data_IF_146137510838
#
_entry.id   IF_146137510838
#
_cell.length_a   1.000
_cell.length_b   1.000
_cell.length_c   1.000
_cell.angle_alpha   90.00
_cell.angle_beta   90.00
_cell.angle_gamma   90.00
#
_symmetry.space_group_name_H-M   'P 1'
#
loop_
_entity.id
_entity.type
_entity.pdbx_description
1 polymer ?
#
# COMPACT_ATOMS: atom_id res chain seq x y z
N UNK A 1 40.27 22.34 76.93
CA UNK A 1 41.18 21.78 75.89
C UNK A 1 40.11 21.47 74.38
N UNK A 2 40.47 22.48 73.76
CA UNK A 2 39.72 23.02 72.43
C UNK A 2 41.18 23.12 71.65
N UNK A 3 41.45 22.26 70.79
CA UNK A 3 42.70 22.23 69.73
C UNK A 3 42.52 23.34 68.67
N UNK A 4 42.42 23.97 68.36
CA UNK A 4 42.45 25.03 67.36
C UNK A 4 43.34 24.42 66.14
N UNK A 5 43.02 24.25 65.43
CA UNK A 5 43.38 24.17 64.01
C UNK A 5 44.28 24.78 63.23
N UNK A 6 45.56 25.35 63.03
CA UNK A 6 46.31 26.19 62.32
C UNK A 6 45.47 26.76 60.85
N UNK A 7 45.65 27.90 60.78
CA UNK A 7 45.51 28.72 59.23
C UNK A 7 46.20 28.01 58.15
N UNK A 8 47.22 27.01 58.32
CA UNK A 8 47.60 26.38 56.97
C UNK A 8 46.55 24.84 56.49
N UNK A 9 46.30 24.51 57.22
CA UNK A 9 45.49 23.53 57.31
C UNK A 9 44.26 23.59 56.15
N UNK A 10 43.42 25.06 56.88
CA UNK A 10 42.25 25.36 55.74
C UNK A 10 42.79 26.01 54.20
N UNK A 11 43.66 26.01 53.84
CA UNK A 11 44.24 26.68 52.71
C UNK A 11 44.40 25.81 51.53
N UNK A 12 44.42 24.27 52.17
CA UNK A 12 44.70 22.93 51.53
C UNK A 12 43.70 22.58 51.21
N UNK A 13 42.82 22.26 51.92
CA UNK A 13 41.59 22.22 51.76
C UNK A 13 40.44 23.12 50.58
N UNK A 14 40.51 24.35 50.48
CA UNK A 14 40.14 25.35 49.81
C UNK A 14 40.51 24.77 48.65
N UNK A 15 41.84 24.72 48.15
CA UNK A 15 42.54 24.62 46.92
C UNK A 15 42.32 23.30 46.44
N UNK A 16 42.05 22.22 46.63
CA UNK A 16 41.77 20.34 46.52
C UNK A 16 40.00 20.95 46.48
N UNK A 17 39.50 21.51 46.59
CA UNK A 17 37.46 22.08 46.28
C UNK A 17 37.61 22.71 44.78
N UNK A 18 38.46 23.76 45.12
CA UNK A 18 38.74 24.79 43.71
C UNK A 18 39.23 24.01 42.38
N UNK A 19 40.25 22.90 42.26
CA UNK A 19 40.59 21.91 41.36
C UNK A 19 39.85 20.89 41.13
N UNK A 20 39.27 20.27 42.60
CA UNK A 20 37.95 19.30 42.09
C UNK A 20 36.69 19.79 40.68
N UNK A 21 36.45 21.28 41.32
CA UNK A 21 35.25 22.07 40.61
C UNK A 21 35.81 22.29 38.92
N UNK A 22 36.96 22.45 38.98
CA UNK A 22 37.43 22.87 37.91
C UNK A 22 37.33 21.57 36.92
N UNK A 23 37.86 20.08 37.25
CA UNK A 23 37.57 18.50 36.69
C UNK A 23 36.05 18.63 36.79
N UNK A 24 35.48 18.58 37.24
CA UNK A 24 33.60 18.58 37.12
C UNK A 24 33.51 18.93 36.21
N UNK A 25 33.69 21.04 35.57
CA UNK A 25 33.06 21.32 34.81
C UNK A 25 33.48 21.18 33.18
N UNK A 26 35.15 20.45 33.89
CA UNK A 26 35.69 19.75 31.81
C UNK A 26 35.23 18.74 31.81
N UNK A 27 34.45 17.73 32.62
CA UNK A 27 34.38 16.54 32.27
C UNK A 27 32.53 17.10 31.18
N UNK A 28 31.69 17.97 32.48
CA UNK A 28 30.52 17.83 32.23
C UNK A 28 30.29 19.00 30.91
N UNK A 29 31.60 20.01 30.65
CA UNK A 29 31.91 20.50 28.98
C UNK A 29 31.77 19.46 28.31
N UNK A 30 32.47 18.50 28.19
CA UNK A 30 33.34 17.08 27.40
C UNK A 30 31.85 16.34 26.83
N UNK A 31 31.21 15.97 28.14
CA UNK A 31 30.01 15.36 27.90
C UNK A 31 28.81 15.76 27.28
N UNK A 32 28.70 17.38 27.39
CA UNK A 32 27.79 17.83 27.01
C UNK A 32 28.06 18.39 25.29
N UNK A 33 29.63 18.29 25.32
CA UNK A 33 30.14 18.54 23.62
C UNK A 33 29.55 17.35 22.81
N UNK A 34 30.20 15.88 23.67
CA UNK A 34 29.63 14.47 23.53
C UNK A 34 28.33 14.46 22.75
N UNK A 35 27.22 14.51 24.18
CA UNK A 35 25.40 14.57 23.11
C UNK A 35 25.56 15.44 22.35
N UNK A 36 25.81 16.90 21.98
CA UNK A 36 25.65 17.69 21.12
C UNK A 36 25.96 17.17 19.69
N UNK A 37 27.23 16.79 19.71
CA UNK A 37 27.83 15.40 18.28
C UNK A 37 26.51 14.75 18.21
N UNK A 38 26.20 13.75 19.15
CA UNK A 38 25.77 12.72 18.73
C UNK A 38 24.08 12.90 18.34
N UNK A 39 23.55 13.93 18.98
CA UNK A 39 22.55 14.88 18.20
C UNK A 39 22.34 15.64 17.21
N UNK A 40 23.54 16.27 16.73
CA UNK A 40 23.82 16.48 15.12
C UNK A 40 24.22 15.37 14.18
N UNK A 41 24.69 14.21 14.74
CA UNK A 41 24.78 13.18 13.75
C UNK A 41 23.95 12.05 13.78
N UNK A 42 22.61 12.26 15.10
CA UNK A 42 21.70 11.56 14.94
C UNK A 42 20.95 11.85 14.02
N UNK A 43 20.31 13.29 13.93
CA UNK A 43 19.58 14.36 13.49
C UNK A 43 20.16 14.45 11.87
N UNK A 44 21.19 14.42 11.62
CA UNK A 44 21.87 14.76 10.10
C UNK A 44 21.56 13.04 9.66
N UNK A 45 21.95 11.91 10.48
CA UNK A 45 21.12 10.55 10.15
C UNK A 45 19.72 9.92 9.70
N UNK A 46 19.11 10.74 10.69
CA UNK A 46 17.68 11.32 10.05
C UNK A 46 16.99 11.82 8.94
N UNK A 47 17.73 13.08 8.89
CA UNK A 47 17.58 14.17 7.96
C UNK A 47 17.89 13.25 6.45
N UNK A 48 18.58 12.59 6.19
CA UNK A 48 19.12 11.77 5.06
C UNK A 48 18.25 10.65 5.01
N UNK A 49 17.41 10.44 5.92
CA UNK A 49 16.77 9.26 5.89
C UNK A 49 15.13 9.95 5.32
N UNK A 50 15.10 11.25 5.76
CA UNK A 50 13.58 11.27 5.40
C UNK A 50 14.01 12.07 4.11
N UNK A 51 14.67 12.68 3.50
CA UNK A 51 14.79 12.86 2.25
C UNK A 51 14.69 12.00 0.74
N UNK A 52 14.68 11.13 1.73
CA UNK A 52 15.00 9.38 1.01
C UNK A 52 12.96 8.61 0.75
N UNK A 53 12.20 9.73 1.38
CA UNK A 53 10.69 9.41 1.16
C UNK A 53 10.08 10.36 -0.26
N UNK A 54 9.88 9.37 -0.83
CA UNK A 54 9.05 8.92 -2.25
C UNK A 54 8.14 10.05 -1.91
N UNK A 55 8.27 11.69 -2.04
CA UNK A 55 7.12 12.75 -2.13
C UNK A 55 6.50 12.64 -3.79
N UNK A 56 5.86 11.74 -3.42
CA UNK A 56 4.35 11.96 -4.97
C UNK A 56 5.18 12.30 -6.28
N UNK A 57 6.31 10.91 -6.93
CA UNK A 57 6.67 10.99 -8.04
C UNK A 57 5.16 11.21 -9.07
N UNK A 58 5.47 12.28 -10.10
CA UNK A 58 4.37 12.28 -11.09
C UNK A 58 4.39 10.77 -11.93
N UNK A 59 3.08 10.12 -11.60
CA UNK A 59 2.37 9.01 -12.16
C UNK A 59 3.01 9.18 -13.97
N UNK A 60 3.29 8.20 -14.10
CA UNK A 60 3.61 7.56 -15.65
C UNK A 60 2.72 8.53 -16.78
N UNK A 61 1.76 8.20 -16.30
CA UNK A 61 0.15 8.87 -17.56
C UNK A 61 0.64 10.29 -17.82
N UNK A 62 1.08 11.13 -16.63
CA UNK A 62 1.11 12.29 -16.67
C UNK A 62 2.70 12.87 -16.80
N UNK A 63 3.79 12.07 -16.54
CA UNK A 63 5.30 12.42 -16.43
C UNK A 63 5.45 13.03 -18.08
N UNK A 64 4.83 13.67 -18.66
CA UNK A 64 4.61 14.37 -20.12
C UNK A 64 6.01 14.20 -21.26
N UNK A 65 6.00 12.67 -21.14
CA UNK A 65 7.30 12.34 -22.27
C UNK A 65 6.03 11.43 -22.95
N UNK A 66 7.21 11.37 -24.64
CA UNK A 66 6.61 10.66 -25.32
C UNK A 66 7.04 9.18 -25.05
N UNK A 67 5.68 8.40 -24.78
CA UNK A 67 5.64 6.80 -25.06
C UNK A 67 5.91 5.84 -25.88
N UNK A 68 6.58 5.34 -26.40
CA UNK A 68 7.27 5.15 -27.33
C UNK A 68 7.05 4.08 -28.22
N UNK A 69 6.10 2.88 -27.07
CA UNK A 69 5.31 1.96 -27.40
C UNK A 69 6.18 0.88 -27.02
N UNK A 70 5.43 -0.04 -26.61
CA UNK A 70 6.13 -1.61 -26.19
C UNK A 70 6.55 -2.00 -27.28
N UNK A 71 6.38 -2.07 -28.51
CA UNK A 71 7.46 -2.78 -29.88
C UNK A 71 8.89 -2.42 -29.55
N UNK A 72 9.32 -1.22 -29.27
CA UNK A 72 10.50 -0.59 -28.55
C UNK A 72 11.41 -1.72 -27.95
N UNK A 73 10.93 -1.99 -26.53
CA UNK A 73 11.51 -3.11 -25.96
C UNK A 73 11.54 -4.29 -26.24
N UNK A 74 10.40 -4.84 -27.75
CA UNK A 74 10.23 -6.44 -27.69
C UNK A 74 11.40 -6.98 -28.58
N UNK A 75 12.42 -6.63 -28.66
CA UNK A 75 13.39 -7.16 -29.80
C UNK A 75 14.25 -8.07 -28.82
N UNK A 76 14.82 -9.17 -29.41
CA UNK A 76 15.95 -10.08 -28.89
C UNK A 76 17.02 -9.65 -28.19
N UNK A 77 17.64 -8.40 -28.29
CA UNK A 77 18.68 -7.43 -28.38
C UNK A 77 18.04 -6.52 -27.07
N UNK A 78 17.21 -6.37 -26.72
CA UNK A 78 16.30 -5.97 -25.41
C UNK A 78 15.44 -7.11 -25.11
N UNK A 79 14.49 -6.97 -24.51
CA UNK A 79 13.50 -7.53 -23.88
C UNK A 79 12.88 -8.72 -24.21
N UNK A 80 12.75 -8.82 -24.90
CA UNK A 80 12.20 -10.08 -26.17
C UNK A 80 12.73 -11.40 -26.13
N UNK A 81 13.71 -11.67 -25.64
CA UNK A 81 14.75 -13.22 -25.69
C UNK A 81 14.05 -14.16 -25.33
N UNK A 82 14.04 -15.75 -26.12
CA UNK A 82 12.93 -16.92 -25.88
C UNK A 82 13.07 -17.30 -24.69
N UNK A 83 14.48 -16.80 -23.49
CA UNK A 83 14.35 -17.47 -22.36
C UNK A 83 15.23 -16.75 -21.63
N UNK A 84 15.03 -16.77 -20.56
CA UNK A 84 16.49 -15.74 -19.29
C UNK A 84 17.70 -15.76 -19.95
N UNK A 85 18.30 -14.48 -19.64
CA UNK A 85 19.52 -14.30 -19.56
C UNK A 85 20.32 -14.67 -18.96
N UNK A 86 21.58 -15.14 -18.79
CA UNK A 86 22.67 -15.61 -17.52
C UNK A 86 23.62 -14.83 -17.17
N UNK A 87 23.62 -13.78 -18.66
CA UNK A 87 24.68 -12.90 -18.73
C UNK A 87 24.66 -11.46 -18.61
N UNK A 88 23.08 -11.19 -18.76
CA UNK A 88 22.49 -9.99 -18.43
C UNK A 88 22.11 -9.90 -17.00
N UNK A 89 22.32 -7.97 -16.60
CA UNK A 89 21.70 -8.22 -15.19
C UNK A 89 20.01 -7.91 -15.14
N UNK A 90 19.60 -8.38 -16.03
CA UNK A 90 17.95 -8.62 -16.53
C UNK A 90 17.34 -9.78 -16.88
N UNK A 91 16.17 -10.11 -16.95
CA UNK A 91 15.95 -11.63 -17.06
C UNK A 91 15.78 -11.38 -19.15
N UNK A 92 16.20 -10.21 -19.88
CA UNK A 92 15.63 -10.11 -20.96
C UNK A 92 14.56 -10.90 -21.63
N UNK A 93 13.16 -11.19 -21.26
CA UNK A 93 12.43 -11.95 -21.47
C UNK A 93 11.24 -11.19 -20.57
N UNK A 94 11.11 -9.75 -20.49
CA UNK A 94 10.12 -9.13 -20.01
C UNK A 94 9.10 -8.85 -20.89
N UNK A 95 9.26 -8.81 -22.08
CA UNK A 95 8.40 -8.81 -22.92
C UNK A 95 7.30 -9.78 -23.42
N UNK A 96 7.80 -10.72 -23.48
CA UNK A 96 7.60 -12.11 -23.38
C UNK A 96 6.83 -12.55 -22.26
N UNK A 97 7.13 -12.33 -20.81
CA UNK A 97 6.61 -12.70 -19.41
C UNK A 97 5.01 -11.60 -19.99
N UNK A 98 5.36 -10.51 -19.97
CA UNK A 98 4.13 -9.92 -20.23
C UNK A 98 3.10 -9.86 -21.38
N UNK A 99 3.49 -9.96 -22.41
CA UNK A 99 2.60 -10.28 -23.67
C UNK A 99 1.50 -11.84 -23.29
N UNK A 100 2.58 -12.85 -22.88
CA UNK A 100 2.02 -14.16 -22.96
C UNK A 100 0.92 -14.57 -21.16
N UNK A 101 1.83 -14.10 -20.49
CA UNK A 101 1.55 -14.02 -18.76
C UNK A 101 0.88 -13.24 -18.00
N UNK A 102 0.72 -11.91 -18.32
CA UNK A 102 0.37 -10.56 -17.56
C UNK A 102 -0.89 -9.96 -18.15
N UNK A 103 -1.75 -10.16 -16.91
CA UNK A 103 -3.21 -9.81 -17.70
C UNK A 103 -2.96 -8.45 -17.69
N UNK A 104 -2.41 -7.69 -17.65
CA UNK A 104 -2.05 -6.05 -18.26
C UNK A 104 -2.39 -6.08 -19.41
N UNK A 105 -1.43 -6.44 -19.97
CA UNK A 105 -1.38 -7.33 -21.75
C UNK A 105 -2.77 -7.42 -22.14
N UNK A 106 -3.44 -7.89 -21.55
CA UNK A 106 -5.02 -8.46 -22.25
C UNK A 106 -5.96 -6.90 -21.12
N UNK A 107 -5.92 -6.06 -20.23
CA UNK A 107 -7.06 -5.17 -20.09
C UNK A 107 -7.28 -4.56 -20.98
N UNK A 108 -6.72 -3.84 -22.33
CA UNK A 108 -7.81 -3.23 -23.46
C UNK A 108 -8.57 -4.32 -24.31
N UNK A 109 -8.43 -5.30 -24.08
CA UNK A 109 -9.11 -6.34 -24.88
C UNK A 109 -10.26 -6.84 -24.05
N UNK A 110 -10.59 -6.47 -22.62
CA UNK A 110 -11.81 -6.49 -21.99
C UNK A 110 -12.57 -5.26 -22.38
N UNK A 111 -12.21 -4.21 -22.97
CA UNK A 111 -13.17 -3.29 -23.50
C UNK A 111 -13.64 -3.66 -24.89
N UNK A 112 -13.54 -4.83 -25.40
CA UNK A 112 -14.49 -5.33 -26.78
C UNK A 112 -14.70 -5.69 -26.67
N UNK A 113 -15.64 -6.92 -25.27
CA UNK A 113 -16.44 -7.40 -24.77
C UNK A 113 -17.98 -7.23 -24.48
N UNK A 114 -18.87 -7.97 -25.15
CA UNK A 114 -19.94 -7.44 -24.87
C UNK A 114 -20.57 -6.60 -23.62
N UNK A 115 -19.71 -7.40 -22.78
CA UNK A 115 -20.10 -7.06 -21.22
C UNK A 115 -19.77 -5.45 -21.21
N UNK A 116 -18.32 -5.04 -21.80
CA UNK A 116 -18.10 -3.54 -21.80
C UNK A 116 -19.09 -2.87 -22.66
N UNK A 117 -19.52 -3.28 -23.80
CA UNK A 117 -20.20 -2.24 -24.32
C UNK A 117 -21.96 -1.83 -23.83
N UNK A 118 -22.26 -2.89 -23.19
CA UNK A 118 -23.21 -3.28 -21.93
C UNK A 118 -22.65 -1.87 -21.15
N UNK A 119 -21.99 -1.95 -20.56
CA UNK A 119 -21.44 -0.94 -19.67
C UNK A 119 -21.57 0.43 -19.96
N UNK A 120 -20.90 0.62 -21.36
CA UNK A 120 -20.49 2.36 -21.78
C UNK A 120 -22.13 2.52 -22.04
N UNK A 121 -23.02 1.43 -23.06
CA UNK A 121 -24.57 1.81 -23.03
C UNK A 121 -24.78 2.43 -21.74
N UNK A 122 -25.56 1.89 -20.74
CA UNK A 122 -25.53 1.71 -19.24
C UNK A 122 -25.15 3.48 -18.84
N UNK A 123 -24.15 3.51 -19.16
CA UNK A 123 -23.55 5.13 -18.71
C UNK A 123 -23.38 6.26 -19.45
N UNK A 124 -24.08 5.58 -20.71
CA UNK A 124 -24.77 6.66 -21.72
C UNK A 124 -23.55 7.05 -22.91
N UNK A 125 -23.00 6.28 -22.63
CA UNK A 125 -21.34 6.90 -23.22
C UNK A 125 -21.47 7.20 -24.69
N UNK A 126 -21.03 8.56 -25.39
CA UNK A 126 -21.08 8.09 -27.20
C UNK A 126 -19.82 7.29 -27.82
N UNK A 127 -18.72 6.85 -27.14
CA UNK A 127 -17.89 6.33 -27.33
C UNK A 127 -17.82 4.90 -27.02
N UNK A 128 -17.73 4.07 -28.12
CA UNK A 128 -17.34 2.52 -27.46
C UNK A 128 -16.32 2.42 -26.43
N UNK A 129 -16.43 1.19 -25.05
CA UNK A 129 -15.63 1.61 -24.28
C UNK A 129 -14.03 1.54 -24.54
N UNK A 130 -13.69 1.02 -25.68
CA UNK A 130 -12.11 0.73 -26.41
C UNK A 130 -11.30 2.10 -26.96
N UNK A 131 -12.69 3.48 -27.11
CA UNK A 131 -12.35 4.37 -27.11
C UNK A 131 -12.19 5.57 -25.84
N UNK A 132 -13.34 5.24 -24.66
CA UNK A 132 -14.04 6.09 -23.88
C UNK A 132 -12.73 6.53 -23.20
N UNK A 133 -12.17 7.65 -22.87
CA UNK A 133 -11.27 7.76 -21.94
C UNK A 133 -11.67 7.25 -20.65
N UNK A 134 -13.16 7.30 -19.41
CA UNK A 134 -13.20 6.62 -18.53
C UNK A 134 -12.47 5.25 -18.14
N UNK A 135 -13.00 4.68 -19.51
CA UNK A 135 -12.28 3.01 -19.64
C UNK A 135 -11.09 2.78 -19.88
N UNK A 136 -10.35 3.66 -20.70
CA UNK A 136 -9.17 3.50 -21.12
C UNK A 136 -8.07 3.91 -19.95
N UNK A 137 -8.00 5.36 -19.19
CA UNK A 137 -7.62 5.27 -18.31
C UNK A 137 -6.64 4.39 -17.13
N UNK A 138 -7.45 3.23 -17.19
CA UNK A 138 -7.00 1.88 -16.63
C UNK A 138 -6.79 0.73 -17.08
N UNK A 139 -7.44 0.65 -18.76
CA UNK A 139 -7.25 -0.78 -19.30
C UNK A 139 -6.09 -0.43 -20.14
N UNK A 140 -4.92 0.58 -20.76
CA UNK A 140 -4.10 1.41 -21.51
C UNK A 140 -3.36 1.92 -20.85
N UNK A 141 -1.92 2.12 -21.21
CA UNK A 141 -1.29 3.03 -21.25
C UNK A 141 -2.26 4.75 -22.13
N UNK A 142 -2.67 5.29 -21.26
CA UNK A 142 -3.49 6.38 -22.01
C UNK A 142 -3.17 7.50 -22.10
N UNK A 143 -2.17 7.99 -22.53
CA UNK A 143 -1.20 9.57 -22.58
C UNK A 143 -1.92 9.96 -24.04
N UNK A 144 -1.93 11.82 -23.79
CA UNK A 144 -2.25 12.52 -24.82
C UNK A 144 -1.52 12.03 -26.24
N UNK A 145 -2.80 11.95 -27.61
CA UNK A 145 -1.81 11.44 -28.79
C UNK A 145 -0.57 12.04 -29.12
N UNK A 146 -0.71 13.45 -29.01
CA UNK A 146 0.78 14.11 -29.02
C UNK A 146 2.06 13.44 -28.20
N UNK A 147 1.91 12.49 -27.52
CA UNK A 147 2.60 11.90 -26.46
C UNK A 147 2.94 10.44 -26.85
N UNK A 148 2.44 10.25 -27.94
CA UNK A 148 2.44 9.14 -28.27
C UNK A 148 3.50 8.86 -29.77
N UNK A 149 4.51 7.85 -29.33
CA UNK A 149 5.45 7.48 -30.32
C UNK A 149 4.89 6.68 -31.27
N UNK A 150 5.99 6.37 -32.48
CA UNK A 150 5.28 5.75 -33.43
C UNK A 150 4.71 4.42 -33.65
N UNK A 151 6.03 3.61 -32.45
CA UNK A 151 5.39 2.04 -32.62
C UNK A 151 3.70 1.98 -30.87
N UNK A 152 3.53 3.00 -30.63
CA UNK A 152 2.41 3.08 -29.75
C UNK A 152 1.03 2.55 -30.46
N UNK A 153 1.04 1.48 -29.27
CA UNK A 153 -0.36 1.01 -29.28
C UNK A 153 -1.09 1.00 -28.60
N UNK A 154 -2.80 1.69 -28.46
CA UNK A 154 -3.52 1.27 -27.30
C UNK A 154 -4.08 0.06 -27.24
N UNK A 155 -4.02 -0.47 -28.01
CA UNK A 155 -4.50 -2.10 -28.20
C UNK A 155 -3.35 -2.95 -27.37
N UNK A 156 -2.34 -2.73 -26.70
CA UNK A 156 -1.25 -3.26 -26.02
C UNK A 156 -1.87 -2.74 -24.71
N UNK A 157 -2.64 -2.72 -23.92
CA UNK A 157 -3.29 -2.59 -22.91
C UNK A 157 -1.87 -1.69 -22.06
N UNK A 158 -2.29 -2.55 -20.70
CA UNK A 158 -1.26 -1.65 -20.01
C UNK A 158 0.56 -2.20 -20.17
N UNK A 159 0.80 -1.13 -20.72
CA UNK A 159 2.04 -1.78 -21.67
C UNK A 159 3.31 -1.35 -20.49
N UNK A 160 4.52 -2.04 -21.28
CA UNK A 160 5.73 -1.29 -20.00
C UNK A 160 5.53 0.04 -19.25
N UNK A 161 5.42 1.06 -20.56
CA UNK A 161 5.81 2.65 -19.68
C UNK A 161 4.47 2.77 -19.02
N UNK A 162 3.34 2.38 -19.02
CA UNK A 162 2.51 2.45 -18.07
C UNK A 162 2.94 2.44 -16.60
N UNK A 163 4.26 1.67 -16.86
CA UNK A 163 4.70 1.25 -15.08
C UNK A 163 5.80 1.92 -15.05
N UNK A 164 6.73 2.11 -16.08
CA UNK A 164 7.93 2.43 -16.26
C UNK A 164 8.25 4.43 -16.67
N UNK A 165 7.01 4.71 -17.12
CA UNK A 165 7.35 5.94 -17.71
C UNK A 165 7.49 6.44 -19.09
N UNK A 166 7.30 6.96 -20.08
CA UNK A 166 8.04 7.36 -21.10
C UNK A 166 9.00 7.81 -21.29
N UNK A 167 9.50 6.70 -22.33
CA UNK A 167 10.94 6.17 -22.71
C UNK A 167 11.87 7.06 -23.19
N UNK A 168 11.36 8.06 -24.19
CA UNK A 168 11.67 9.25 -24.85
C UNK A 168 13.49 9.42 -24.30
N UNK A 169 13.44 10.23 -23.64
CA UNK A 169 14.54 9.90 -22.77
C UNK A 169 15.64 9.10 -21.94
N UNK A 170 15.29 7.87 -22.09
CA UNK A 170 15.86 7.25 -21.10
C UNK A 170 16.06 5.45 -21.96
N UNK A 171 15.14 5.42 -23.32
CA UNK A 171 15.67 4.05 -23.80
C UNK A 171 16.85 4.05 -24.49
N UNK A 172 17.59 4.93 -25.00
CA UNK A 172 18.64 4.91 -25.60
C UNK A 172 19.65 5.09 -24.89
N UNK A 173 19.71 5.45 -23.86
CA UNK A 173 20.47 6.10 -22.24
C UNK A 173 20.84 3.88 -21.79
N UNK A 174 19.67 3.92 -21.26
CA UNK A 174 19.37 2.30 -21.01
C UNK A 174 19.78 1.18 -21.93
N UNK A 175 20.17 1.51 -23.09
CA UNK A 175 20.96 0.95 -24.05
C UNK A 175 22.68 0.49 -23.50
N UNK A 176 23.23 2.06 -23.03
CA UNK A 176 24.46 2.42 -23.05
C UNK A 176 24.43 2.01 -21.30
N UNK A 177 26.16 1.79 -21.24
CA UNK A 177 26.28 1.82 -19.43
C UNK A 177 25.58 2.52 -18.91
N UNK A 178 24.11 3.24 -18.77
CA UNK A 178 23.66 4.27 -17.41
C UNK A 178 23.74 3.56 -16.21
N UNK A 179 23.25 4.00 -15.49
CA UNK A 179 22.91 3.60 -14.14
C UNK A 179 21.51 3.32 -13.75
N UNK A 180 21.08 3.10 -13.37
CA UNK A 180 19.79 2.81 -13.14
C UNK A 180 19.06 4.28 -11.90
N UNK A 181 19.76 4.86 -11.48
CA UNK A 181 19.76 6.17 -10.92
C UNK A 181 19.72 7.28 -12.17
N UNK A 182 20.13 7.42 -12.96
CA UNK A 182 20.79 7.91 -14.16
C UNK A 182 19.23 7.85 -15.38
N UNK A 183 18.61 6.63 -14.90
CA UNK A 183 17.51 6.39 -16.09
C UNK A 183 16.42 7.18 -15.18
N UNK A 184 16.36 7.16 -14.19
CA UNK A 184 15.49 8.07 -13.11
C UNK A 184 15.76 9.17 -13.34
N UNK A 185 16.57 9.81 -13.38
CA UNK A 185 16.73 10.69 -13.51
C UNK A 185 16.30 11.87 -14.81
N UNK A 186 16.12 10.78 -15.68
CA UNK A 186 15.59 10.75 -17.01
C UNK A 186 14.21 10.48 -17.44
N UNK A 187 13.36 10.17 -16.32
CA UNK A 187 11.86 9.73 -16.34
C UNK A 187 11.55 8.35 -15.56
N UNK A 188 12.52 7.55 -16.30
CA UNK A 188 11.99 5.91 -15.31
C UNK A 188 11.42 6.37 -13.84
N UNK A 189 10.32 5.71 -13.96
CA UNK A 189 9.61 5.40 -12.92
C UNK A 189 10.30 4.61 -11.39
N UNK A 190 10.53 4.67 -10.63
CA UNK A 190 11.29 3.83 -9.45
C UNK A 190 10.48 2.69 -9.20
N UNK A 191 9.96 1.55 -10.46
CA UNK A 191 9.29 0.65 -9.53
C UNK A 191 9.54 -0.44 -8.49
N UNK A 192 10.95 -0.37 -8.65
CA UNK A 192 11.99 -0.91 -7.16
C UNK A 192 11.13 -0.37 -6.12
N UNK A 193 11.12 0.93 -5.65
CA UNK A 193 10.78 1.54 -4.26
C UNK A 193 9.45 1.21 -3.90
N UNK A 194 8.96 0.75 -3.01
CA UNK A 194 7.44 0.12 -2.14
C UNK A 194 6.33 1.44 -2.41
N UNK A 195 6.62 2.99 -1.79
CA UNK A 195 6.29 3.74 -2.29
C UNK A 195 5.82 3.92 -3.35
N UNK A 196 6.71 4.34 -4.23
CA UNK A 196 6.01 4.52 -5.55
C UNK A 196 5.60 3.93 -6.48
N UNK A 197 5.67 2.35 -6.27
CA UNK A 197 4.82 1.12 -6.64
C UNK A 197 3.77 0.47 -6.15
N UNK A 198 3.52 1.20 -4.84
CA UNK A 198 2.26 1.07 -4.42
C UNK A 198 1.33 2.89 -4.90
N UNK A 199 2.47 3.76 -5.19
CA UNK A 199 1.40 4.90 -5.42
C UNK A 199 0.79 4.14 -6.94
N UNK A 200 1.51 3.77 -7.90
CA UNK A 200 1.32 3.60 -9.27
C UNK A 200 0.55 2.75 -9.15
N UNK A 201 0.28 1.44 -8.38
CA UNK A 201 -0.85 0.43 -8.35
C UNK A 201 -2.03 1.10 -7.89
N UNK A 202 -1.92 1.63 -6.99
CA UNK A 202 -3.43 1.64 -6.37
C UNK A 202 -3.87 2.96 -7.51
N UNK A 203 -3.05 3.74 -8.01
CA UNK A 203 -3.79 4.94 -9.11
C UNK A 203 -4.72 4.28 -9.86
N UNK A 204 -4.52 3.03 -10.34
CA UNK A 204 -5.52 2.38 -11.36
C UNK A 204 -6.54 0.99 -10.44
N UNK A 205 -5.87 0.34 -9.11
CA UNK A 205 -6.81 -0.18 -8.25
C UNK A 205 -7.25 -0.23 -7.55
N UNK A 206 -7.18 1.27 -6.88
CA UNK A 206 -7.98 2.05 -5.69
C UNK A 206 -8.60 3.15 -6.18
N UNK A 207 -7.69 4.14 -6.90
CA UNK A 207 -8.53 5.18 -7.84
C UNK A 207 -7.02 6.52 -7.77
N UNK A 208 -7.11 7.43 -8.28
CA UNK A 208 -7.02 8.83 -8.25
C UNK A 208 -8.00 9.92 -8.43
N UNK A 209 -7.34 11.50 -8.40
CA UNK A 209 -8.24 12.33 -8.19
C UNK A 209 -9.00 12.70 -9.97
N UNK A 210 -8.44 11.83 -10.84
CA UNK A 210 -9.10 11.05 -12.04
C UNK A 210 -9.41 10.31 -12.84
N UNK A 211 -9.41 9.34 -11.88
CA UNK A 211 -9.56 8.13 -12.13
C UNK A 211 -9.72 7.16 -11.14
N UNK A 212 -11.37 6.80 -10.72
CA UNK A 212 -12.17 5.89 -10.11
C UNK A 212 -13.04 5.22 -10.58
N UNK A 213 -13.10 3.99 -10.50
CA UNK A 213 -14.41 2.81 -10.83
C UNK A 213 -15.61 3.30 -9.28
N UNK A 214 -15.75 4.47 -9.72
CA UNK A 214 -17.30 4.83 -9.00
C UNK A 214 -18.22 4.00 -8.87
N UNK A 215 -19.30 4.50 -7.90
CA UNK A 215 -20.31 3.97 -7.73
C UNK A 215 -21.44 3.74 -8.79
N UNK A 216 -21.25 4.78 -9.41
CA UNK A 216 -22.34 4.93 -11.22
C UNK A 216 -21.46 3.82 -12.15
N UNK A 217 -20.20 3.74 -12.50
CA UNK A 217 -19.33 2.67 -12.72
C UNK A 217 -19.94 1.26 -12.85
N UNK A 218 -19.78 0.88 -11.51
CA UNK A 218 -20.07 -0.03 -10.76
C UNK A 218 -21.50 -1.02 -11.28
N UNK A 219 -22.12 0.41 -10.37
CA UNK A 219 -23.80 0.31 -11.45
C UNK A 219 -24.07 -0.28 -12.95
N UNK A 220 -23.01 0.52 -13.24
CA UNK A 220 -23.36 -0.10 -15.25
C UNK A 220 -22.82 -1.32 -15.39
N UNK A 221 -21.95 -2.20 -14.38
CA UNK A 221 -21.63 -3.33 -14.32
C UNK A 221 -20.45 -4.29 -14.26
N UNK A 222 -19.39 -2.53 -14.10
CA UNK A 222 -18.19 -3.02 -13.71
C UNK A 222 -17.48 -4.02 -12.29
N UNK A 223 -16.78 -4.96 -12.20
CA UNK A 223 -16.31 -5.22 -10.36
C UNK A 223 -15.88 -4.27 -9.93
N UNK A 224 -16.27 -4.79 -8.40
CA UNK A 224 -15.65 -3.94 -7.16
C UNK A 224 -14.05 -4.38 -7.47
N UNK A 225 -13.47 -3.32 -7.85
CA UNK A 225 -11.97 -3.03 -7.24
C UNK A 225 -11.95 -3.93 -6.18
N UNK A 226 -10.87 -4.83 -5.89
CA UNK A 226 -9.79 -5.99 -4.93
C UNK A 226 -8.34 -5.81 -4.91
N UNK A 227 -7.62 -5.24 -4.18
CA UNK A 227 -6.16 -4.99 -4.37
C UNK A 227 -6.00 -4.97 -2.96
N UNK A 228 -4.05 -5.70 -3.58
CA UNK A 228 -3.87 -5.73 -1.99
C UNK A 228 -2.48 -5.87 -2.59
N UNK A 229 -1.41 -4.72 -2.09
CA UNK A 229 0.02 -4.95 -3.06
C UNK A 229 0.90 -6.21 -3.29
N UNK A 230 0.75 -6.95 -2.00
CA UNK A 230 1.92 -8.15 -1.91
C UNK A 230 1.50 -9.32 -2.46
N UNK A 231 0.28 -9.39 -2.50
CA UNK A 231 -0.50 -10.32 -2.91
C UNK A 231 -1.02 -10.71 -4.36
N UNK A 232 -1.03 -9.19 -4.84
CA UNK A 232 -1.09 -9.50 -6.49
C UNK A 232 0.04 -9.46 -6.80
N UNK A 233 1.32 -8.33 -6.38
CA UNK A 233 2.47 -8.35 -6.67
C UNK A 233 2.98 -9.95 -6.75
N UNK A 234 2.48 -11.40 -5.85
CA UNK A 234 2.83 -12.21 -6.07
C UNK A 234 2.27 -13.01 -6.75
N UNK A 235 0.87 -12.91 -7.30
CA UNK A 235 -0.39 -13.15 -8.43
C UNK A 235 0.34 -12.88 -9.89
N UNK A 236 1.29 -11.45 -10.28
CA UNK A 236 1.34 -11.05 -11.19
C UNK A 236 2.89 -12.33 -11.72
N UNK A 237 2.69 -12.12 -12.75
CA UNK A 237 4.18 -12.66 -13.42
C UNK A 237 5.15 -11.83 -13.73
N UNK A 238 6.32 -12.58 -12.42
CA UNK A 238 7.53 -11.24 -12.53
C UNK A 238 8.15 -11.05 -13.65
N UNK A 239 8.23 -9.41 -13.55
CA UNK A 239 9.46 -9.03 -14.60
C UNK A 239 10.61 -8.61 -14.11
N UNK A 240 11.33 -9.39 -13.75
CA UNK A 240 12.33 -8.80 -12.86
C UNK A 240 12.64 -10.31 -12.04
N UNK A 241 13.89 -9.96 -10.98
CA UNK A 241 14.42 -10.95 -10.26
C UNK A 241 15.08 -10.36 -9.10
N UNK A 242 15.41 -10.74 -7.90
CA UNK A 242 15.86 -9.88 -6.67
C UNK A 242 16.67 -10.44 -6.16
N UNK A 243 17.87 -11.10 -7.13
CA UNK A 243 19.17 -11.76 -6.71
C UNK A 243 20.01 -9.90 -6.33
N UNK A 244 21.45 -10.66 -5.90
CA UNK A 244 22.51 -9.59 -5.09
C UNK A 244 22.53 -8.51 -6.07
N UNK A 245 22.53 -8.51 -7.00
CA UNK A 245 22.99 -7.36 -8.08
C UNK A 245 21.46 -6.62 -8.17
N UNK A 246 20.63 -7.25 -8.14
CA UNK A 246 19.20 -6.01 -8.32
C UNK A 246 19.51 -5.65 -6.60
N UNK A 247 20.07 -6.07 -5.45
CA UNK A 247 19.49 -5.76 -3.96
C UNK A 247 20.64 -4.46 -4.07
N UNK A 248 21.76 -4.84 -4.97
CA UNK A 248 22.73 -3.74 -5.04
C UNK A 248 22.70 -2.02 -5.94
N UNK A 249 21.75 -2.81 -6.66
CA UNK A 249 22.00 -1.69 -7.63
C UNK A 249 20.78 -0.78 -7.91
N UNK A 250 20.11 -1.14 -7.29
CA UNK A 250 18.24 -0.53 -6.45
C UNK A 250 17.80 -0.31 -5.27
N UNK A 251 19.21 -0.67 -4.52
CA UNK A 251 18.55 -0.52 -3.24
C UNK A 251 17.37 -1.30 -2.86
N UNK A 252 16.57 -2.04 -3.19
CA UNK A 252 15.24 -2.56 -3.37
C UNK A 252 15.24 -2.96 -1.70
N UNK A 253 13.87 -2.64 -0.83
CA UNK A 253 12.96 -2.56 0.12
C UNK A 253 12.76 -4.87 -0.52
N UNK A 254 12.59 -5.90 0.35
CA UNK A 254 12.44 -6.97 0.44
C UNK A 254 11.70 -7.41 1.75
N UNK A 255 10.83 -8.25 1.43
CA UNK A 255 9.70 -8.84 2.26
C UNK A 255 8.48 -8.07 3.00
N UNK A 256 8.07 -8.05 4.31
CA UNK A 256 7.14 -7.62 4.27
C UNK A 256 6.33 -6.28 4.29
N UNK A 257 7.91 -5.28 3.97
CA UNK A 257 7.95 -4.25 3.77
C UNK A 257 7.07 -3.46 2.46
N UNK A 258 6.93 -4.44 1.48
CA UNK A 258 6.00 -4.02 0.07
C UNK A 258 4.51 -4.19 0.76
N UNK A 259 4.20 -5.14 1.38
CA UNK A 259 2.50 -5.11 2.03
C UNK A 259 2.18 -4.13 3.24
N UNK A 260 2.82 -3.77 4.08
CA UNK A 260 3.21 -2.58 5.17
C UNK A 260 2.78 -1.57 4.16
N UNK A 261 4.17 -1.49 3.07
CA UNK A 261 3.49 0.09 3.00
C UNK A 261 2.45 0.16 1.57
N UNK A 262 2.29 -1.07 1.13
CA UNK A 262 0.70 -0.87 0.17
C UNK A 262 -0.44 -0.83 1.25
N UNK A 263 -0.26 -1.27 2.25
CA UNK A 263 -1.35 -0.72 3.42
C UNK A 263 -1.88 0.42 3.81
N UNK A 264 -0.01 1.10 3.99
CA UNK A 264 -0.15 2.62 4.42
C UNK A 264 -0.34 3.10 3.19
N UNK A 265 -0.02 3.24 2.46
CA UNK A 265 -0.04 3.94 0.72
C UNK A 265 -1.81 3.96 0.95
N UNK A 266 -2.47 2.70 0.56
CA UNK A 266 -3.82 3.07 0.31
C UNK A 266 -4.63 2.87 1.63
N UNK A 267 -4.46 3.21 2.63
CA UNK A 267 -4.89 4.41 4.06
C UNK A 267 -4.81 5.75 3.61
N UNK A 268 -3.54 5.85 3.19
CA UNK A 268 -3.39 7.55 2.81
C UNK A 268 -3.95 7.89 1.71
N UNK A 269 -4.01 7.44 0.97
CA UNK A 269 -4.52 7.43 -0.58
C UNK A 269 -6.34 7.57 -0.40
N UNK A 270 -6.83 6.62 0.36
CA UNK A 270 -8.48 7.08 0.47
C UNK A 270 -9.14 8.06 1.38
N UNK A 271 -7.74 8.33 2.32
CA UNK A 271 -8.07 9.37 2.66
C UNK A 271 -8.25 11.01 2.37
N UNK A 272 -7.27 10.41 1.27
CA UNK A 272 -7.10 12.20 -0.12
C UNK A 272 -8.42 11.42 -0.70
N UNK A 273 -8.96 10.75 -1.55
CA UNK A 273 -9.50 10.42 -2.28
C UNK A 273 -11.26 10.82 -1.58
N UNK A 274 -11.27 10.22 -0.59
CA UNK A 274 -12.17 11.22 0.49
C UNK A 274 -12.57 12.65 0.69
N UNK A 275 -11.56 13.22 0.47
CA UNK A 275 -11.40 14.91 0.74
C UNK A 275 -12.33 15.29 -1.35
N UNK A 276 -11.32 14.36 -2.19
CA UNK A 276 -11.64 14.44 -3.42
C UNK A 276 -13.10 14.24 -3.99
N UNK A 277 -13.76 13.46 -3.90
CA UNK A 277 -14.79 12.68 -4.19
C UNK A 277 -15.91 12.87 -3.36
N UNK A 278 -15.79 12.79 -2.26
CA UNK A 278 -16.98 12.61 -1.28
C UNK A 278 -17.17 14.54 -0.71
N UNK A 279 -15.83 14.88 -0.04
CA UNK A 279 -15.94 16.11 0.18
C UNK A 279 -16.30 17.47 -0.50
N UNK A 280 -15.69 17.23 -1.55
CA UNK A 280 -15.56 18.95 -2.37
C UNK A 280 -16.45 18.22 -3.76
N UNK A 281 -16.91 17.14 -4.17
CA UNK A 281 -17.70 16.75 -4.66
C UNK A 281 -19.12 17.32 -4.50
N UNK A 282 -19.92 18.76 -4.95
CA UNK A 282 -21.07 19.03 -4.87
C UNK A 282 -22.73 18.26 -5.56
N UNK A 283 -22.05 16.50 -5.61
CA UNK A 283 -23.07 16.14 -6.48
C UNK A 283 -24.08 15.72 -4.98
N UNK A 284 -25.21 15.67 -5.35
CA UNK A 284 -26.34 15.10 -4.22
C UNK A 284 -26.22 13.40 -3.66
N UNK A 285 -25.63 13.13 -4.54
CA UNK A 285 -25.00 11.61 -4.48
C UNK A 285 -23.66 11.66 -4.17
N UNK A 286 -23.38 11.40 -2.63
CA UNK A 286 -22.08 11.08 -2.46
C UNK A 286 -21.67 9.99 -3.07
N UNK A 287 -20.18 9.99 -3.28
CA UNK A 287 -19.41 8.95 -3.74
C UNK A 287 -19.30 7.38 -2.79
N UNK A 288 -20.22 6.73 -3.54
CA UNK A 288 -20.65 5.53 -2.45
C UNK A 288 -19.98 4.18 -2.55
N UNK A 289 -18.44 4.54 -3.37
CA UNK A 289 -16.64 3.26 -3.53
C UNK A 289 -16.60 3.65 -2.09
N UNK A 290 -16.39 4.77 -1.53
CA UNK A 290 -15.55 4.92 -0.11
C UNK A 290 -16.40 4.36 0.81
N UNK A 291 -17.40 3.48 0.63
CA UNK A 291 -18.42 2.77 1.92
C UNK A 291 -18.07 1.44 1.98
N UNK A 292 -18.32 0.93 2.70
CA UNK A 292 -18.45 -0.72 2.65
C UNK A 292 -19.76 -0.76 1.84
N UNK A 293 -19.61 -1.50 1.29
CA UNK A 293 -20.99 -1.95 -0.60
C UNK A 293 -21.72 -2.59 0.57
N UNK A 294 -21.45 -3.59 1.50
CA UNK A 294 -22.22 -4.86 2.31
C UNK A 294 -22.70 -4.30 3.55
N UNK A 295 -22.26 -2.92 3.30
CA UNK A 295 -23.77 -2.60 4.42
C UNK A 295 -25.08 -1.74 3.71
N UNK A 296 -25.01 -1.59 2.80
CA UNK A 296 -26.34 -1.65 1.99
C UNK A 296 -26.74 -2.75 1.38
N UNK A 297 -25.69 -3.93 0.34
CA UNK A 297 -26.34 -4.57 -0.85
C UNK A 297 -25.77 -6.23 -0.19
N UNK A 298 -26.71 -6.15 1.14
CA UNK A 298 -27.07 -7.51 2.04
C UNK A 298 -28.27 -7.74 2.14
N UNK A 299 -29.20 -9.40 2.44
CA UNK A 299 -30.31 -9.38 2.42
C UNK A 299 -31.01 -8.53 3.78
N UNK A 300 -31.95 -7.82 3.77
CA UNK A 300 -32.90 -7.15 4.54
C UNK A 300 -33.27 -7.64 6.18
N UNK A 301 -33.64 -8.90 6.14
CA UNK A 301 -33.67 -10.23 6.77
C UNK A 301 -31.90 -9.96 7.76
N UNK A 302 -30.46 -9.66 7.44
CA UNK A 302 -29.56 -9.75 8.10
C UNK A 302 -29.68 -8.83 8.74
N UNK A 303 -30.19 -8.84 10.56
CA UNK A 303 -29.84 -7.89 11.41
C UNK A 303 -28.03 -7.65 11.65
N UNK A 304 -27.76 -6.76 11.14
CA UNK A 304 -25.84 -6.86 11.32
C UNK A 304 -25.13 -5.69 12.18
N UNK A 305 -26.23 -4.95 12.61
CA UNK A 305 -25.99 -3.98 13.83
C UNK A 305 -25.33 -4.30 15.00
N UNK A 306 -24.00 -4.19 15.76
CA UNK A 306 -24.10 -4.76 16.77
C UNK A 306 -23.35 -3.51 17.39
N UNK A 307 -24.02 -3.48 19.23
CA UNK A 307 -23.44 -2.57 19.84
C UNK A 307 -22.27 -2.42 20.14
N UNK A 308 -21.13 -1.04 20.27
CA UNK A 308 -20.01 -1.02 20.66
C UNK A 308 -19.03 -1.17 19.45
N UNK A 309 -19.34 -1.71 18.20
CA UNK A 309 -18.68 -1.55 16.75
C UNK A 309 -18.80 -0.21 15.92
N UNK A 310 -17.84 -0.51 15.11
CA UNK A 310 -18.06 0.92 14.09
C UNK A 310 -18.05 2.20 14.91
N UNK A 311 -16.67 2.69 15.80
CA UNK A 311 -16.96 3.65 16.73
C UNK A 311 -18.42 4.36 17.30
N UNK A 312 -19.07 3.59 17.50
CA UNK A 312 -20.39 3.52 18.40
C UNK A 312 -21.56 4.36 16.77
N UNK A 313 -21.57 4.06 15.73
CA UNK A 313 -22.44 4.65 14.91
C UNK A 313 -23.71 4.21 14.88
N UNK A 314 -24.94 4.97 14.99
CA UNK A 314 -26.51 4.64 14.93
C UNK A 314 -26.70 3.62 14.13
N UNK A 315 -27.93 2.64 14.61
CA UNK A 315 -28.28 1.72 13.59
C UNK A 315 -28.73 2.28 12.13
N UNK A 316 -28.32 1.65 10.66
CA UNK A 316 -28.91 2.22 9.54
C UNK A 316 -27.50 3.36 9.35
N UNK A 317 -26.44 3.35 9.79
CA UNK A 317 -25.48 4.10 9.10
C UNK A 317 -25.07 3.28 7.85
N UNK A 318 -24.41 4.02 6.80
CA UNK A 318 -23.65 3.81 5.90
C UNK A 318 -22.12 4.04 6.14
N UNK A 319 -21.51 2.43 6.66
CA UNK A 319 -20.13 2.92 7.15
C UNK A 319 -18.80 3.43 5.98
N UNK A 320 -18.09 3.89 6.25
CA UNK A 320 -16.81 4.42 5.45
C UNK A 320 -16.27 2.65 5.67
N UNK A 321 -15.64 2.46 4.31
CA UNK A 321 -14.52 1.28 3.65
C UNK A 321 -13.70 1.61 4.77
N UNK A 322 -13.40 0.76 6.15
CA UNK A 322 -12.02 0.77 6.63
C UNK A 322 -10.70 0.21 6.64
N UNK A 323 -11.65 -0.81 5.76
CA UNK A 323 -10.54 -1.72 5.77
C UNK A 323 -8.49 -1.53 5.86
N UNK A 324 -8.18 -1.08 4.80
CA UNK A 324 -6.60 -0.75 5.07
C UNK A 324 -6.36 -0.03 6.45
N UNK A 325 -7.22 1.25 7.02
CA UNK A 325 -7.12 1.39 8.40
C UNK A 325 -7.27 0.01 9.54
N UNK A 326 -7.92 -0.91 9.26
CA UNK A 326 -7.68 -2.13 9.89
C UNK A 326 -6.82 -2.90 9.99
N UNK A 327 -5.92 -2.99 8.33
CA UNK A 327 -5.03 -3.77 8.57
C UNK A 327 -3.53 -2.83 9.19
N UNK A 328 -3.56 -1.57 9.20
CA UNK A 328 -2.39 -0.90 10.21
C UNK A 328 -2.62 -0.89 10.98
N UNK A 329 -4.01 -0.94 11.66
CA UNK A 329 -4.43 -1.10 13.66
C UNK A 329 -3.50 -2.30 13.80
N UNK A 330 -3.88 -3.56 12.95
CA UNK A 330 -3.71 -4.79 13.28
C UNK A 330 -2.10 -5.28 13.15
N UNK A 331 -1.26 -4.31 12.29
CA UNK A 331 0.06 -4.45 12.62
C UNK A 331 0.72 -3.63 13.74
N UNK A 332 0.40 -2.34 14.24
CA UNK A 332 0.59 -1.61 15.03
C UNK A 332 0.12 -2.44 16.21
N UNK A 333 -0.87 -2.81 16.51
CA UNK A 333 -1.12 -3.42 17.94
C UNK A 333 0.31 -4.71 17.98
N UNK A 334 0.58 -5.26 17.34
CA UNK A 334 2.04 -6.38 17.19
C UNK A 334 3.35 -5.73 17.04
N UNK A 335 3.62 -4.55 16.60
CA UNK A 335 4.84 -3.89 16.32
C UNK A 335 5.07 -2.15 17.43
N UNK A 336 4.17 -1.96 17.37
CA UNK A 336 4.18 -1.16 18.54
C UNK A 336 2.74 -0.45 19.11
N UNK A 337 2.33 -1.26 19.85
CA UNK A 337 0.75 -0.99 20.82
C UNK A 337 0.67 0.32 21.27
N UNK A 338 1.96 0.99 21.89
CA UNK A 338 1.73 2.40 22.26
C UNK A 338 1.07 3.38 21.06
N UNK A 339 1.14 3.42 19.91
CA UNK A 339 0.76 3.94 18.47
C UNK A 339 -0.93 3.53 18.62
N UNK A 340 -1.27 2.68 19.01
CA UNK A 340 -2.45 2.26 18.98
C UNK A 340 -3.71 2.72 19.38
N UNK A 341 -3.50 3.70 20.72
CA UNK A 341 -4.64 4.63 21.07
C UNK A 341 -5.11 5.41 20.26
N UNK A 342 -3.68 6.00 19.60
CA UNK A 342 -3.94 7.34 18.62
C UNK A 342 -4.80 7.05 17.48
N UNK A 343 -4.61 5.90 17.20
CA UNK A 343 -5.03 5.61 15.53
C UNK A 343 -6.27 5.11 15.85
N UNK A 344 -6.33 4.12 16.90
CA UNK A 344 -8.38 4.31 17.09
C UNK A 344 -9.01 5.29 17.50
N UNK A 345 -8.45 6.62 18.29
CA UNK A 345 -8.84 7.71 18.59
C UNK A 345 -9.07 8.28 16.97
N UNK A 346 -8.03 8.38 16.09
CA UNK A 346 -8.50 9.24 14.72
C UNK A 346 -9.11 8.36 13.90
N UNK A 347 -9.07 6.83 13.94
CA UNK A 347 -10.18 6.06 12.90
C UNK A 347 -11.72 6.44 13.65
N UNK A 348 -11.53 6.15 15.12
CA UNK A 348 -13.11 6.83 15.56
C UNK A 348 -13.55 7.99 14.95
N UNK A 349 -12.39 9.07 15.01
CA UNK A 349 -13.29 10.73 14.78
C UNK A 349 -13.25 10.86 13.47
N UNK A 350 -12.99 10.00 12.27
CA UNK A 350 -13.27 9.62 11.28
C UNK A 350 -14.28 9.14 11.03
N UNK A 351 -15.22 8.08 11.40
CA UNK A 351 -16.08 7.66 11.47
C UNK A 351 -17.05 8.14 11.81
N UNK A 352 -17.80 8.52 12.84
CA UNK A 352 -18.35 10.04 13.47
C UNK A 352 -17.89 10.96 12.68
N UNK A 353 -17.08 11.65 12.13
CA UNK A 353 -17.45 12.62 11.27
C UNK A 353 -18.17 12.65 10.23
N UNK A 354 -18.28 11.19 9.40
CA UNK A 354 -18.85 10.52 8.64
C UNK A 354 -20.70 11.00 8.81
N UNK A 355 -20.76 11.03 9.82
CA UNK A 355 -22.64 11.10 9.80
C UNK A 355 -22.75 12.90 10.30
N UNK A 356 -21.96 13.67 10.38
CA UNK A 356 -22.01 14.89 11.11
C UNK A 356 -22.04 16.28 9.63
N UNK A 357 -21.09 16.00 9.14
CA UNK A 357 -20.45 17.14 7.84
C UNK A 357 -19.60 16.40 6.89
N UNK A 358 -19.71 17.56 5.81
CA UNK A 358 -18.51 17.42 4.83
C UNK A 358 -17.40 17.61 5.99
N UNK A 359 -17.22 19.21 5.99
CA UNK A 359 -15.76 20.15 6.97
C UNK A 359 -15.66 18.99 8.04
N UNK A 360 -16.20 17.99 8.64
CA UNK A 360 -16.28 17.14 10.03
C UNK A 360 -14.87 16.18 8.88
N UNK A 361 -15.90 15.53 8.13
CA UNK A 361 -14.81 14.16 7.26
C UNK A 361 -13.51 14.85 6.74
N UNK A 362 -13.76 15.97 6.34
CA UNK A 362 -11.99 16.55 5.93
C UNK A 362 -11.18 16.72 7.54
N UNK A 363 -11.61 17.29 7.99
CA UNK A 363 -10.73 17.79 9.06
C UNK A 363 -10.61 16.08 9.79
N UNK A 364 -11.29 15.15 9.91
CA UNK A 364 -10.78 13.76 10.16
C UNK A 364 -10.04 13.49 9.54
N UNK A 365 -10.48 13.19 8.09
CA UNK A 365 -9.31 12.76 7.30
C UNK A 365 -7.80 13.17 7.19
N UNK A 366 -8.23 14.80 7.45
CA UNK A 366 -6.46 15.50 7.25
C UNK A 366 -5.77 15.05 8.49
N UNK A 367 -6.24 14.95 9.89
CA UNK A 367 -5.91 14.62 10.69
C UNK A 367 -5.52 13.08 10.96
N UNK A 368 -5.91 11.89 10.41
CA UNK A 368 -5.72 10.76 10.08
C UNK A 368 -4.45 10.39 9.48
N UNK A 369 -3.96 10.88 8.14
CA UNK A 369 -3.37 11.09 7.08
C UNK A 369 -2.20 11.40 7.52
N UNK A 370 -2.38 12.86 7.98
CA UNK A 370 -1.06 13.64 8.71
C UNK A 370 -0.21 12.19 9.90
N UNK A 371 -1.12 11.67 11.05
CA UNK A 371 -0.61 10.40 11.76
C UNK A 371 -0.04 9.41 10.90
N UNK A 372 -0.76 8.79 9.95
CA UNK A 372 -0.27 7.58 9.35
C UNK A 372 1.21 8.14 8.43
N UNK A 373 1.03 9.41 7.91
CA UNK A 373 2.34 9.60 7.38
C UNK A 373 3.55 9.72 8.50
N UNK A 374 3.43 10.24 9.38
CA UNK A 374 3.86 10.50 10.39
C UNK A 374 4.87 9.23 11.10
N UNK A 375 4.31 7.88 10.57
CA UNK A 375 4.75 6.92 11.00
C UNK A 375 5.14 5.69 9.93
N UNK A 376 4.66 6.63 8.72
CA UNK A 376 4.92 5.64 7.60
C UNK A 376 6.33 5.19 6.85
N UNK A 377 7.76 6.21 6.87
CA UNK A 377 8.81 5.75 7.13
C UNK A 377 9.14 4.90 7.93
N UNK A 378 9.03 5.04 9.32
CA UNK A 378 9.54 4.34 10.30
C UNK A 378 8.77 2.93 10.03
N UNK A 379 7.92 2.40 9.51
CA UNK A 379 7.57 0.79 9.34
C UNK A 379 7.66 0.16 8.07
N UNK A 380 7.65 1.25 6.90
CA UNK A 380 7.92 0.36 5.63
C UNK A 380 9.36 0.27 5.65
N UNK A 381 10.29 1.10 6.20
CA UNK A 381 11.84 0.61 6.10
C UNK A 381 12.41 -0.36 6.68
N UNK A 382 11.37 -1.00 8.09
CA UNK A 382 12.34 -1.72 8.75
C UNK A 382 11.69 -3.30 8.74
N UNK A 383 13.34 -4.23 9.16
CA UNK A 383 12.95 -5.41 8.58
C UNK A 383 12.18 -6.13 9.83
N UNK A 384 11.42 -7.23 9.44
CA UNK A 384 10.35 -7.36 9.83
C UNK A 384 11.09 -9.33 10.19
N UNK A 385 10.91 -9.87 11.53
CA UNK A 385 11.80 -11.04 11.82
C UNK A 385 10.22 -12.11 11.65
N UNK A 386 10.67 -13.64 11.29
CA UNK A 386 9.77 -14.06 10.78
C UNK A 386 8.37 -14.71 12.36
N UNK A 387 8.88 -14.21 13.37
CA UNK A 387 8.28 -14.38 14.90
C UNK A 387 7.58 -13.10 14.68
N UNK A 388 8.05 -12.02 14.16
CA UNK A 388 7.00 -11.00 13.86
C UNK A 388 5.73 -11.07 13.10
N UNK A 389 6.15 -11.53 11.76
CA UNK A 389 5.03 -12.42 10.49
C UNK A 389 4.29 -13.16 11.04
N UNK A 390 4.66 -14.04 11.88
CA UNK A 390 3.93 -15.32 12.49
C UNK A 390 3.04 -14.54 13.69
N UNK A 391 3.70 -13.31 14.56
CA UNK A 391 2.64 -12.65 15.17
C UNK A 391 1.61 -11.91 14.67
N UNK A 392 1.96 -11.65 13.66
CA UNK A 392 0.70 -10.54 12.91
C UNK A 392 -0.40 -11.16 12.20
N UNK A 393 0.29 -12.45 11.55
CA UNK A 393 -0.64 -13.38 10.70
C UNK A 393 -1.68 -13.53 11.68
N UNK A 394 -1.12 -14.19 13.13
CA UNK A 394 -1.83 -15.06 14.04
C UNK A 394 -3.13 -13.31 14.69
N UNK A 395 -2.65 -12.63 15.22
CA UNK A 395 -3.52 -11.07 15.14
C UNK A 395 -4.89 -11.06 14.41
N UNK A 396 -4.20 -11.40 12.62
CA UNK A 396 -5.52 -10.89 12.24
C UNK A 396 -6.27 -12.12 11.99
N UNK A 397 -6.20 -13.30 12.35
CA UNK A 397 -6.79 -14.90 12.68
C UNK A 397 -7.95 -14.24 14.10
N UNK A 398 -6.96 -14.14 15.10
CA UNK A 398 -8.15 -13.67 16.32
C UNK A 398 -8.83 -12.26 16.30
N UNK A 399 -8.72 -11.52 15.19
CA UNK A 399 -9.67 -10.30 14.95
C UNK A 399 -10.87 -10.68 13.89
N UNK A 400 -10.21 -11.47 13.35
CA UNK A 400 -11.40 -12.35 12.34
C UNK A 400 -12.50 -13.02 13.33
N UNK A 401 -11.67 -14.00 14.33
CA UNK A 401 -11.98 -15.10 14.88
C UNK A 401 -13.53 -14.54 16.13
N UNK A 402 -12.84 -13.18 16.74
CA UNK A 402 -14.10 -12.41 17.56
C UNK A 402 -14.79 -11.95 17.44
N UNK A 403 -14.68 -11.56 15.69
CA UNK A 403 -15.72 -10.69 14.68
C UNK A 403 -15.51 -9.45 14.74
N UNK A 404 -14.41 -8.70 14.71
CA UNK A 404 -14.00 -7.82 14.15
C UNK A 404 -13.72 -7.40 12.83
N UNK A 405 -13.95 -8.02 11.97
CA UNK A 405 -13.65 -8.63 10.47
C UNK A 405 -15.02 -8.77 9.61
N UNK A 406 -16.21 -8.09 10.79
CA UNK A 406 -17.58 -8.73 9.75
C UNK A 406 -17.93 -7.78 8.35
N UNK A 407 -17.22 -6.88 7.94
CA UNK A 407 -17.65 -6.16 7.13
C UNK A 407 -16.19 -6.89 5.58
N UNK A 408 -17.06 -7.26 4.57
CA UNK A 408 -16.60 -7.59 3.60
C UNK A 408 -15.19 -7.59 3.08
N UNK A 409 -15.19 -5.92 2.87
CA UNK A 409 -13.27 -5.52 2.25
C UNK A 409 -12.51 -5.91 3.47
N UNK A 410 -12.79 -5.84 4.53
CA UNK A 410 -12.04 -5.91 5.87
C UNK A 410 -11.34 -7.50 5.88
N UNK A 411 -12.51 -8.74 5.74
CA UNK A 411 -12.40 -9.79 5.67
C UNK A 411 -11.67 -9.98 4.19
N UNK A 412 -11.76 -9.60 3.40
CA UNK A 412 -11.49 -9.89 2.28
C UNK A 412 -9.26 -9.32 2.03
N UNK A 413 -9.41 -7.87 2.36
CA UNK A 413 -7.96 -7.57 3.42
C UNK A 413 -7.11 -8.34 3.80
N UNK A 414 -7.81 -8.77 5.39
CA UNK A 414 -7.10 -10.17 6.14
C UNK A 414 -6.78 -10.96 5.43
N UNK A 415 -7.72 -11.34 4.93
CA UNK A 415 -7.72 -13.00 4.31
C UNK A 415 -6.05 -12.62 3.19
N UNK A 416 -6.03 -12.09 2.49
CA UNK A 416 -4.98 -11.76 1.77
C UNK A 416 -3.50 -11.23 2.28
N UNK A 417 -3.61 -10.75 3.42
CA UNK A 417 -2.74 -10.48 4.45
C UNK A 417 -2.34 -11.82 4.89
N UNK A 418 -3.25 -12.59 5.34
CA UNK A 418 -2.67 -13.67 6.49
C UNK A 418 -2.09 -14.82 4.97
N UNK A 419 -2.67 -14.85 3.80
CA UNK A 419 -2.11 -15.62 2.78
C UNK A 419 -0.69 -15.56 2.14
N UNK A 420 -0.30 -13.73 2.16
CA UNK A 420 0.82 -12.99 1.93
C UNK A 420 1.81 -13.48 2.96
N UNK A 421 0.97 -13.70 3.73
CA UNK A 421 2.42 -13.68 5.14
C UNK A 421 2.88 -15.14 5.14
N UNK A 422 2.09 -16.55 4.77
CA UNK A 422 2.18 -17.48 4.89
C UNK A 422 3.12 -18.10 4.10
N UNK A 423 2.85 -17.47 2.66
CA UNK A 423 3.58 -17.43 1.39
C UNK A 423 5.06 -17.26 1.66
N UNK A 424 5.33 -16.02 2.44
CA UNK A 424 6.87 -15.47 2.92
C UNK A 424 7.15 -16.14 3.87
N UNK A 425 6.15 -16.53 4.61
CA UNK A 425 6.99 -17.70 5.78
C UNK A 425 7.29 -18.81 5.13
N UNK A 426 7.11 -19.42 3.88
CA UNK A 426 6.90 -20.81 3.00
C UNK A 426 6.47 -21.60 4.20
N UNK A 427 5.22 -21.39 4.56
CA UNK A 427 3.96 -22.18 4.72
C UNK A 427 2.90 -22.21 4.04
N UNK A 428 2.76 -22.29 2.57
CA UNK A 428 1.72 -22.20 2.58
C UNK A 428 1.09 -23.75 1.95
N UNK A 429 1.89 -24.66 1.74
CA UNK A 429 1.59 -25.86 1.81
C UNK A 429 1.13 -26.62 3.40
N UNK A 430 1.58 -26.07 3.96
CA UNK A 430 1.21 -26.07 5.65
C UNK A 430 0.10 -25.94 5.94
N UNK A 431 -0.15 -24.99 5.37
CA UNK A 431 -1.94 -24.04 5.79
C UNK A 431 -2.74 -24.23 4.15
N UNK A 432 -2.42 -24.61 3.45
CA UNK A 432 -3.38 -24.92 2.31
C UNK A 432 -4.82 -25.31 2.85
N UNK A 433 -4.98 -26.12 3.16
CA UNK A 433 -6.19 -26.14 3.89
C UNK A 433 -6.90 -25.52 5.01
N UNK A 434 -6.27 -24.34 5.37
CA UNK A 434 -7.02 -23.66 6.36
C UNK A 434 -7.34 -22.25 5.49
N UNK A 435 -6.01 -21.93 4.76
CA UNK A 435 -6.27 -20.72 3.51
C UNK A 435 -7.69 -21.45 2.60
N UNK A 436 -7.88 -22.52 2.25
CA UNK A 436 -9.15 -22.81 1.66
C UNK A 436 -10.65 -22.70 2.09
N UNK A 437 -10.43 -23.05 3.50
CA UNK A 437 -11.24 -23.01 4.68
C UNK A 437 -11.93 -21.72 4.83
N UNK A 438 -11.14 -20.74 5.06
CA UNK A 438 -11.78 -19.32 5.18
C UNK A 438 -11.67 -18.45 3.62
N UNK A 439 -10.92 -18.83 2.24
CA UNK A 439 -11.54 -18.83 1.26
C UNK A 439 -12.43 -19.34 0.40
N UNK A 440 -13.06 -20.15 1.22
CA UNK A 440 -14.62 -20.98 0.63
C UNK A 440 -15.71 -20.02 1.94
N UNK A 441 -14.96 -19.76 2.75
CA UNK A 441 -16.00 -18.50 3.82
C UNK A 441 -16.34 -17.73 3.50
N UNK A 442 -15.76 -16.66 2.46
CA UNK A 442 -15.47 -15.64 1.81
C UNK A 442 -16.98 -15.72 0.27
N UNK A 443 -16.61 -16.86 -0.18
CA UNK A 443 -17.49 -17.51 -1.38
C UNK A 443 -18.96 -17.71 -1.15
N UNK A 444 -20.38 -16.94 -1.32
CA UNK A 444 -21.52 -17.91 -1.09
C UNK A 444 -21.47 -18.56 -2.68
N UNK A 445 -22.40 -20.07 -2.75
CA UNK A 445 -21.70 -21.12 -3.79
C UNK A 445 -22.56 -20.49 -4.89
N UNK A 446 -23.11 -19.23 -5.57
CA UNK A 446 -24.06 -19.50 -6.50
C UNK A 446 -23.77 -18.08 -7.52
N UNK A 447 -22.36 -17.98 -7.71
CA UNK A 447 -22.30 -16.75 -8.68
C UNK A 447 -21.35 -16.57 -9.68
N UNK A 448 -21.92 -18.01 -10.84
CA UNK A 448 -21.51 -18.11 -11.70
C UNK A 448 -22.12 -17.20 -13.09
N UNK A 449 -22.80 -16.09 -12.75
CA UNK A 449 -23.50 -15.32 -13.69
C UNK A 449 -23.65 -13.72 -13.54
N UNK A 450 -23.35 -12.78 -12.20
CA UNK A 450 -23.84 -11.80 -11.91
C UNK A 450 -22.98 -11.22 -10.98
N UNK A 451 -21.47 -11.46 -10.52
CA UNK A 451 -20.43 -10.59 -10.19
C UNK A 451 -20.53 -10.18 -9.01
N UNK A 452 -21.47 -10.72 -7.97
CA UNK A 452 -21.70 -9.68 -6.58
C UNK A 452 -21.31 -11.07 -5.13
N UNK A 453 -20.60 -10.70 -4.48
CA UNK A 453 -20.22 -11.79 -3.52
C UNK A 453 -21.19 -11.75 -2.66
N UNK A 454 -22.30 -12.05 -2.33
CA UNK A 454 -22.81 -12.16 -0.54
C UNK A 454 -22.30 -12.65 0.21
N UNK A 455 -21.98 -12.25 1.28
CA UNK A 455 -20.80 -12.62 2.03
C UNK A 455 -21.32 -12.42 3.45
N UNK A 456 -21.71 -13.92 3.86
CA UNK A 456 -21.89 -14.38 5.54
C UNK A 456 -20.97 -14.04 6.52
N UNK A 457 -20.78 -12.99 7.58
CA UNK A 457 -20.02 -12.69 8.07
C UNK A 457 -20.13 -13.85 9.47
N UNK A 458 -21.40 -14.09 9.49
CA UNK A 458 -21.15 -14.94 10.74
C UNK A 458 -20.68 -16.50 10.15
N UNK A 459 -20.93 -16.75 9.15
CA UNK A 459 -19.87 -18.09 8.72
C UNK A 459 -18.52 -18.01 8.67
N UNK A 460 -18.28 -16.85 8.60
CA UNK A 460 -16.26 -16.11 8.16
C UNK A 460 -15.99 -16.21 9.75
N UNK A 461 -17.15 -15.54 10.48
CA UNK A 461 -16.08 -15.81 11.65
C UNK A 461 -16.17 -17.13 12.38
N UNK A 462 -17.11 -17.51 12.35
CA UNK A 462 -17.15 -19.43 12.84
C UNK A 462 -16.00 -20.32 11.97
N UNK A 463 -15.76 -19.81 11.06
CA UNK A 463 -14.46 -20.65 10.51
C UNK A 463 -13.03 -20.20 10.91
N UNK A 464 -12.84 -19.10 11.05
CA UNK A 464 -12.14 -18.28 11.91
C UNK A 464 -11.86 -18.67 13.08
N UNK A 465 -12.72 -18.71 13.69
CA UNK A 465 -12.24 -19.55 15.11
C UNK A 465 -12.48 -20.94 15.25
N UNK A 466 -12.56 -21.55 14.17
CA UNK A 466 -12.13 -23.05 14.27
C UNK A 466 -10.78 -23.49 13.65
N UNK A 467 -10.38 -22.49 12.83
CA UNK A 467 -9.06 -22.39 12.05
C UNK A 467 -7.75 -21.59 13.26
N UNK A 468 -8.49 -21.04 13.79
CA UNK A 468 -7.33 -20.10 14.81
C UNK A 468 -6.71 -20.94 15.57
N UNK A 469 -6.78 -21.90 16.42
CA UNK A 469 -6.07 -23.00 16.60
C UNK A 469 -4.47 -23.41 16.02
N UNK A 470 -4.63 -23.36 14.47
CA UNK A 470 -3.93 -23.80 14.03
C UNK A 470 -2.50 -23.44 13.99
N UNK A 471 -2.90 -21.67 14.03
CA UNK A 471 -1.75 -20.52 14.10
C UNK A 471 -1.38 -20.82 15.23
N UNK A 472 -2.03 -21.20 16.73
CA UNK A 472 -1.67 -21.02 17.91
C UNK A 472 -0.66 -21.69 18.25
N UNK A 473 -0.44 -22.76 17.65
CA UNK A 473 1.18 -23.92 17.97
C UNK A 473 2.29 -23.16 17.56
N UNK A 474 2.33 -22.72 16.22
CA UNK A 474 3.75 -21.79 15.51
C UNK A 474 4.64 -20.83 16.23
N UNK A 475 3.58 -20.03 17.30
CA UNK A 475 4.01 -19.42 18.23
C UNK A 475 5.50 -19.66 19.35
N UNK A 476 5.29 -20.48 19.76
CA UNK A 476 6.24 -21.68 20.54
C UNK A 476 7.78 -22.15 19.98
N UNK A 477 7.96 -22.17 18.89
CA UNK A 477 9.47 -22.63 18.65
C UNK A 477 10.18 -21.50 17.74
#
# INVERSE_FOLDING_TARGET
MTRETTPIEQQNEVSQAVMGIHKIKSVFRLTLGLLAVFIAVYALAQGNQQERFFQGGTLPEADGFVHMGVATCASSVCHGQPSASEQDNVLMTEYRTWLNQDLHSRAYNSLLTPASRLMAENLGLEQPPHRAKICLDCHTDNVPESLRGEEFLLSDGVGCEACHGGSENWLDSHRENSTHQDNISRGLFPTENPFAQATLCLSCHNGSDTKLASHLIMGAGHPRLSFELEAYSALQPAHYRVDEDYRERKNALVGLGVWITGQLEMAMQSLELINTYVVDNDSMQSELYFYDCQACHHPLEDKRWIPGQHANLPPGTIRLNDSSFQMVTSLLEVVSIDRVPEMNRLLNLLHQASVVSKPAIRNAAENLHAYIEGISLQFSTREYTDDELRRIRRNLIQHAANGDYRDYAVAEQALMAIDGITIRLQQADQYESVLDALFQAMVLEDFGERGFVLFNADRFVRIARQVDQYFADDSSN
#
